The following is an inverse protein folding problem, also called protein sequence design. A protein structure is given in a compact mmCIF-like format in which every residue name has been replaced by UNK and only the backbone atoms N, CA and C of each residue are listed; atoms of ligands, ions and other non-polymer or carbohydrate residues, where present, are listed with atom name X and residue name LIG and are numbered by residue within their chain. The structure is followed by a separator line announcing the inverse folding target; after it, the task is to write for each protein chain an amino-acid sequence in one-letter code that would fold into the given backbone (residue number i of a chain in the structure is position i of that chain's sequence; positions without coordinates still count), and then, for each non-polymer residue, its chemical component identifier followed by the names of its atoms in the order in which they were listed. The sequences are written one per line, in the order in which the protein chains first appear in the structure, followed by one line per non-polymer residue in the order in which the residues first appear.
data_IF_899195333860
#
_entry.id   IF_899195333860
#
_cell.length_a   1.000
_cell.length_b   1.000
_cell.length_c   1.000
_cell.angle_alpha   90.00
_cell.angle_beta   90.00
_cell.angle_gamma   90.00
#
_symmetry.space_group_name_H-M   'P 1'
#
loop_
_entity.id
_entity.type
_entity.pdbx_description
1 polymer ?
#
# COMPACT_ATOMS: atom_id res chain seq x y z
N UNK A 1 -50.17 -13.21 -28.88
CA UNK A 1 -49.42 -14.26 -27.92
C UNK A 1 -47.90 -13.09 -27.69
N UNK A 2 -48.60 -12.52 -26.87
CA UNK A 2 -47.70 -11.72 -26.04
C UNK A 2 -46.31 -12.34 -25.39
N UNK A 3 -44.94 -12.10 -26.03
CA UNK A 3 -43.84 -12.49 -25.69
C UNK A 3 -43.42 -10.91 -24.47
N UNK A 4 -43.26 -10.87 -23.33
CA UNK A 4 -43.26 -10.28 -21.88
C UNK A 4 -41.38 -9.53 -22.77
N UNK A 5 -41.52 -8.54 -22.49
CA UNK A 5 -40.02 -7.89 -22.03
C UNK A 5 -39.77 -7.51 -21.04
N UNK A 6 -39.42 -8.63 -20.35
CA UNK A 6 -38.66 -8.19 -19.29
C UNK A 6 -37.54 -7.29 -18.70
N UNK A 7 -38.23 -6.37 -18.15
CA UNK A 7 -37.45 -4.86 -17.59
C UNK A 7 -36.24 -5.60 -17.58
N UNK A 8 -34.87 -5.15 -17.77
CA UNK A 8 -33.18 -5.02 -17.99
C UNK A 8 -33.06 -4.38 -17.19
N UNK A 9 -33.86 -3.68 -15.42
CA UNK A 9 -32.99 -2.75 -14.79
C UNK A 9 -31.70 -2.98 -14.23
N UNK A 10 -31.04 -1.45 -14.75
CA UNK A 10 -29.55 -1.94 -14.84
C UNK A 10 -29.19 -1.97 -13.06
N UNK A 11 -29.38 -2.62 -12.78
CA UNK A 11 -28.43 -2.47 -10.64
C UNK A 11 -27.74 -1.48 -10.76
N UNK A 12 -27.98 -0.20 -9.95
CA UNK A 12 -27.29 0.67 -9.51
C UNK A 12 -26.25 0.34 -9.20
N UNK A 13 -24.94 0.30 -9.87
CA UNK A 13 -23.73 0.40 -8.75
C UNK A 13 -23.57 1.17 -7.41
N UNK A 14 -24.10 0.74 -6.32
CA UNK A 14 -23.62 1.43 -5.18
C UNK A 14 -22.79 1.91 -4.89
N UNK A 15 -21.89 2.74 -5.19
CA UNK A 15 -20.59 2.61 -4.35
C UNK A 15 -20.15 2.53 -3.16
N UNK A 16 -19.56 1.74 -2.63
CA UNK A 16 -19.61 1.56 -1.32
C UNK A 16 -19.52 2.90 -0.51
N UNK A 17 -19.88 3.51 0.63
CA UNK A 17 -19.57 4.64 1.29
C UNK A 17 -18.20 5.12 1.19
N UNK A 18 -18.02 6.17 0.93
CA UNK A 18 -17.06 6.73 0.37
C UNK A 18 -15.70 6.79 2.08
N UNK A 19 -14.94 5.81 1.86
CA UNK A 19 -14.43 5.20 2.72
C UNK A 19 -13.40 6.73 3.64
N UNK A 20 -13.70 7.01 4.56
CA UNK A 20 -12.61 8.29 4.88
C UNK A 20 -11.28 7.95 5.42
N UNK A 21 -10.56 9.33 4.50
CA UNK A 21 -9.05 9.22 4.36
C UNK A 21 -8.58 8.74 5.90
N UNK A 22 -7.63 8.32 5.47
CA UNK A 22 -6.25 7.35 7.14
C UNK A 22 -6.73 8.67 8.00
N UNK A 23 -6.52 10.02 7.57
CA UNK A 23 -5.69 10.93 8.44
C UNK A 23 -6.97 11.35 9.21
N UNK A 24 -8.21 11.50 8.42
CA UNK A 24 -9.64 11.98 9.09
C UNK A 24 -10.04 11.13 10.12
N UNK A 25 -9.85 9.04 9.73
CA UNK A 25 -10.08 8.46 10.59
C UNK A 25 -8.99 8.26 11.85
N UNK A 26 -8.23 8.48 11.90
CA UNK A 26 -7.14 8.61 12.96
C UNK A 26 -7.15 9.69 13.91
N UNK A 27 -8.27 10.24 13.80
CA UNK A 27 -8.40 11.48 15.00
C UNK A 27 -10.30 11.58 15.01
N UNK A 28 -10.80 9.74 14.57
CA UNK A 28 -12.23 9.64 15.04
C UNK A 28 -12.12 9.53 16.58
N UNK A 29 -13.27 9.57 17.13
CA UNK A 29 -13.93 9.57 18.57
C UNK A 29 -13.81 7.60 18.73
N UNK A 30 -14.34 7.20 17.28
CA UNK A 30 -14.36 5.69 17.44
C UNK A 30 -13.03 4.66 17.48
N UNK A 31 -13.12 3.72 18.05
CA UNK A 31 -11.75 3.25 18.56
C UNK A 31 -11.27 2.08 17.50
N UNK A 32 -12.35 1.54 16.92
CA UNK A 32 -12.20 0.60 16.00
C UNK A 32 -12.06 1.08 14.39
N UNK A 33 -12.65 2.48 14.17
CA UNK A 33 -12.36 3.41 13.20
C UNK A 33 -11.05 3.88 13.11
N UNK A 34 -10.11 4.21 14.14
CA UNK A 34 -8.99 4.72 14.54
C UNK A 34 -8.08 3.66 14.25
N UNK A 35 -8.20 2.43 14.97
CA UNK A 35 -7.22 1.04 14.75
C UNK A 35 -7.18 1.11 13.64
N UNK A 36 -8.54 0.39 12.78
CA UNK A 36 -8.51 -0.31 11.35
C UNK A 36 -7.63 1.43 10.15
N UNK A 37 -7.68 2.17 10.55
CA UNK A 37 -7.17 3.54 9.90
C UNK A 37 -5.53 3.51 10.06
N UNK A 38 -5.22 3.27 11.37
CA UNK A 38 -3.73 2.89 11.70
C UNK A 38 -3.35 1.54 10.99
N UNK A 39 -4.27 0.42 10.81
CA UNK A 39 -3.65 -0.72 10.53
C UNK A 39 -3.11 -0.39 8.66
N UNK A 40 -3.99 -0.02 8.39
CA UNK A 40 -4.07 0.66 6.97
C UNK A 40 -2.92 1.63 6.30
N UNK A 41 -2.30 2.40 7.42
CA UNK A 41 -1.46 3.72 7.44
C UNK A 41 -0.10 2.31 7.53
N UNK A 42 -0.02 1.67 8.72
CA UNK A 42 1.04 0.61 8.73
C UNK A 42 1.39 0.09 7.68
N UNK A 43 0.09 -0.70 6.92
CA UNK A 43 0.66 -1.86 5.91
C UNK A 43 1.17 -0.98 4.93
N UNK A 44 0.62 0.22 4.27
CA UNK A 44 1.30 1.45 3.18
C UNK A 44 2.60 1.41 3.35
N UNK A 45 3.04 2.11 4.83
CA UNK A 45 4.19 2.85 4.66
C UNK A 45 5.10 1.82 5.79
N UNK A 46 5.09 1.04 6.72
CA UNK A 46 5.98 0.34 7.30
C UNK A 46 6.78 -0.01 6.37
N UNK A 47 7.10 -0.52 5.46
CA UNK A 47 8.26 -1.22 4.31
C UNK A 47 9.47 -0.03 3.88
N UNK A 48 8.29 1.17 2.72
CA UNK A 48 8.88 2.12 2.93
C UNK A 48 9.80 2.86 3.69
N UNK A 49 9.50 3.06 4.85
CA UNK A 49 9.84 3.26 5.98
C UNK A 49 10.99 3.09 6.59
N UNK A 50 10.54 1.82 6.88
CA UNK A 50 12.03 0.97 6.89
C UNK A 50 13.35 0.93 6.11
N UNK A 51 12.64 0.68 4.77
CA UNK A 51 14.13 0.74 3.95
C UNK A 51 14.57 2.28 4.15
N UNK A 52 14.00 3.40 4.10
CA UNK A 52 14.30 4.28 4.39
C UNK A 52 15.21 4.86 5.47
N UNK A 53 14.73 4.03 6.85
CA UNK A 53 15.36 4.33 7.51
C UNK A 53 16.98 3.18 8.14
N UNK A 54 16.50 2.30 6.63
CA UNK A 54 17.98 1.71 6.97
C UNK A 54 19.00 1.91 5.54
N UNK A 55 18.95 2.69 4.56
CA UNK A 55 19.16 3.61 3.74
C UNK A 55 19.64 4.58 4.49
N UNK A 56 19.05 5.72 4.49
CA UNK A 56 18.96 7.16 4.81
C UNK A 56 19.97 7.27 5.94
N UNK A 57 19.62 6.63 6.92
CA UNK A 57 20.27 6.50 8.70
C UNK A 57 21.60 5.44 8.85
N UNK A 58 21.72 5.12 8.09
CA UNK A 58 22.44 3.40 7.88
C UNK A 58 22.52 3.09 9.38
N UNK A 59 21.00 2.26 9.78
CA UNK A 59 21.10 1.71 10.70
C UNK A 59 21.22 0.41 10.53
N UNK A 60 21.70 -0.31 11.76
CA UNK A 60 21.48 -2.01 11.53
C UNK A 60 20.01 -2.16 11.95
N UNK A 61 19.93 -4.04 11.15
CA UNK A 61 18.47 -4.33 10.98
C UNK A 61 17.50 -4.14 12.46
N UNK A 62 18.30 -4.79 13.16
CA UNK A 62 17.36 -4.70 14.62
C UNK A 62 17.03 -3.53 14.81
N UNK A 63 17.86 -2.24 14.62
CA UNK A 63 17.53 -0.86 15.18
C UNK A 63 16.15 -0.24 13.92
N UNK A 64 16.67 -0.59 12.72
CA UNK A 64 15.60 0.12 11.95
C UNK A 64 14.48 -0.26 11.64
N UNK A 65 14.03 -1.52 12.54
CA UNK A 65 13.10 -2.54 12.82
C UNK A 65 12.36 -1.56 14.08
N UNK A 66 13.16 -1.34 15.63
CA UNK A 66 12.66 -0.46 16.30
C UNK A 66 12.16 0.48 16.57
N UNK A 67 13.18 1.34 15.20
CA UNK A 67 12.87 3.08 14.90
C UNK A 67 11.29 3.14 13.94
N UNK A 68 11.31 1.99 13.31
CA UNK A 68 9.86 1.87 12.45
C UNK A 68 8.91 1.72 13.26
N UNK A 69 8.76 0.82 14.26
CA UNK A 69 7.74 0.26 15.15
C UNK A 69 7.26 1.76 16.15
N UNK A 70 8.22 1.90 17.03
CA UNK A 70 8.98 3.39 17.52
C UNK A 70 7.94 4.95 16.81
N UNK A 71 8.31 4.41 15.67
CA UNK A 71 7.86 5.81 14.88
C UNK A 71 6.02 5.64 14.46
N UNK A 72 5.83 4.48 14.54
CA UNK A 72 3.70 4.36 14.40
C UNK A 72 3.58 4.35 15.56
N UNK A 73 4.10 4.31 16.45
CA UNK A 73 3.50 4.64 18.19
C UNK A 73 3.57 6.49 18.23
N UNK A 74 4.59 6.73 17.78
CA UNK A 74 4.90 8.38 17.66
C UNK A 74 4.06 9.00 17.49
N UNK A 75 3.11 8.56 15.85
CA UNK A 75 2.22 8.81 14.98
C UNK A 75 0.74 8.98 15.40
N UNK A 76 1.09 7.96 16.64
CA UNK A 76 -0.14 8.13 17.55
C UNK A 76 -0.73 8.72 18.57
N UNK A 77 0.22 8.40 19.01
CA UNK A 77 0.74 9.44 20.36
C UNK A 77 0.50 11.09 20.56
N UNK A 78 0.93 11.08 19.26
CA UNK A 78 1.59 12.99 19.38
C UNK A 78 0.86 13.41 18.27
N UNK A 79 -0.43 12.24 17.75
CA UNK A 79 -1.46 12.98 16.50
C UNK A 79 -0.77 13.77 15.42
N UNK A 80 0.52 12.94 15.01
CA UNK A 80 1.06 13.99 14.08
C UNK A 80 0.11 14.02 13.05
N UNK A 81 -0.52 13.14 12.31
CA UNK A 81 -1.31 13.60 11.47
C UNK A 81 -2.69 14.54 11.05
N UNK A 82 -2.72 14.67 12.37
CA UNK A 82 -3.77 16.55 12.70
C UNK A 82 -2.81 17.66 12.25
N UNK A 83 -1.33 17.53 12.54
CA UNK A 83 -0.56 18.83 11.78
C UNK A 83 -0.13 18.38 10.80
N UNK A 84 -0.98 17.49 9.57
CA UNK A 84 -0.77 17.07 8.55
C UNK A 84 -1.61 18.42 7.42
N UNK A 85 -1.14 19.19 6.68
CA UNK A 85 -1.81 20.30 5.54
C UNK A 85 -1.64 19.22 4.22
N UNK A 86 -2.93 18.64 3.94
CA UNK A 86 -2.69 18.31 2.29
C UNK A 86 -2.41 19.60 1.00
N UNK A 87 -2.49 20.91 1.41
CA UNK A 87 -2.34 21.65 0.30
C UNK A 87 -0.30 22.00 0.67
N UNK A 88 0.36 21.83 2.08
CA UNK A 88 1.21 21.94 1.59
C UNK A 88 2.59 20.99 1.20
N UNK A 89 2.02 19.43 1.28
CA UNK A 89 2.97 18.40 1.00
C UNK A 89 1.93 17.05 0.83
N UNK A 90 2.04 15.95 0.06
CA UNK A 90 1.67 15.05 0.03
C UNK A 90 2.09 14.28 1.64
N UNK A 91 1.10 13.28 1.79
CA UNK A 91 1.02 12.56 2.93
C UNK A 91 2.41 11.95 3.41
N UNK A 92 2.67 11.07 2.40
CA UNK A 92 4.39 10.31 2.01
C UNK A 92 5.34 11.15 1.93
N UNK A 93 5.05 12.03 1.72
CA UNK A 93 6.60 13.33 2.25
C UNK A 93 6.07 13.68 3.41
N UNK A 94 5.04 14.07 3.78
CA UNK A 94 5.02 14.30 5.13
C UNK A 94 5.42 13.59 6.42
N UNK A 95 5.22 12.55 6.20
CA UNK A 95 5.73 11.06 6.73
C UNK A 95 6.83 11.06 6.96
N UNK A 96 7.41 11.20 5.56
CA UNK A 96 9.21 11.08 5.59
C UNK A 96 10.02 12.12 6.39
N UNK A 97 9.29 13.39 6.42
CA UNK A 97 9.89 14.34 7.06
C UNK A 97 9.71 14.15 9.09
N UNK A 98 8.74 13.88 8.92
CA UNK A 98 8.73 13.52 10.37
C UNK A 98 9.28 11.95 10.89
N UNK A 99 9.97 11.02 9.86
CA UNK A 99 10.57 10.19 10.24
C UNK A 99 11.77 10.42 10.35
N UNK A 100 12.33 12.00 9.75
CA UNK A 100 13.79 12.12 10.28
C UNK A 100 13.68 13.12 11.06
N UNK A 101 12.69 13.70 11.62
CA UNK A 101 12.50 14.37 13.28
C UNK A 101 12.91 13.33 14.17
N UNK A 102 11.67 12.06 13.93
CA UNK A 102 11.93 11.19 14.78
C UNK A 102 12.92 10.20 14.93
N UNK A 103 13.91 9.73 13.90
CA UNK A 103 15.40 9.83 14.43
C UNK A 103 16.17 10.46 14.59
N UNK A 104 15.71 11.16 14.16
CA UNK A 104 17.18 12.66 15.12
C UNK A 104 17.32 12.64 16.71
N UNK A 105 15.17 12.63 17.23
CA UNK A 105 15.12 13.03 18.49
C UNK A 105 15.45 11.39 19.09
N UNK A 106 14.94 10.79 18.70
CA UNK A 106 15.81 9.47 19.52
C UNK A 106 17.24 9.29 19.61
N UNK A 107 18.54 9.73 18.45
CA UNK A 107 19.37 9.48 18.93
C UNK A 107 20.07 10.37 19.34
N UNK A 108 19.38 11.81 20.29
CA UNK A 108 19.38 12.77 21.51
C UNK A 108 19.25 12.31 22.60
N UNK A 109 18.14 11.01 22.38
CA UNK A 109 17.63 10.64 23.61
C UNK A 109 18.33 9.64 23.93
N UNK A 110 18.78 8.92 23.16
CA UNK A 110 19.61 7.20 23.29
C UNK A 110 20.99 7.58 23.69
N UNK A 111 21.46 8.63 23.66
CA UNK A 111 22.60 9.12 24.04
C UNK A 111 22.65 9.82 25.70
N UNK A 112 20.71 9.78 26.04
CA UNK A 112 20.83 10.09 27.81
C UNK A 112 20.13 8.67 28.08
N UNK A 113 18.97 8.02 27.95
CA UNK A 113 18.79 6.83 29.02
C UNK A 113 18.01 6.08 27.92
N UNK A 114 17.97 4.45 27.89
CA UNK A 114 17.30 3.88 27.34
C UNK A 114 15.78 3.00 28.10
N UNK A 115 15.22 3.46 27.42
CA UNK A 115 13.45 3.05 27.90
C UNK A 115 13.02 2.62 26.89
N UNK A 116 12.07 1.29 27.22
CA UNK A 116 11.59 0.63 26.36
C UNK A 116 10.20 1.11 26.63
N UNK A 117 9.49 0.93 25.44
CA UNK A 117 8.08 0.98 25.19
C UNK A 117 7.10 0.14 24.51
N UNK A 118 6.10 -0.81 24.84
CA UNK A 118 5.59 -1.69 24.29
C UNK A 118 4.59 -0.90 22.75
N UNK A 119 4.83 -1.97 21.87
CA UNK A 119 3.77 -1.59 20.68
C UNK A 119 2.30 -2.63 20.05
N UNK A 120 1.50 -2.07 19.73
CA UNK A 120 0.80 -2.98 19.44
C UNK A 120 1.41 -3.91 17.55
N UNK A 121 1.24 -4.88 18.28
CA UNK A 121 1.82 -5.93 17.09
C UNK A 121 0.88 -6.39 15.36
N UNK A 122 1.32 -5.53 15.03
CA UNK A 122 1.37 -5.39 13.43
C UNK A 122 2.19 -6.51 13.03
N UNK A 123 2.34 -7.70 12.35
CA UNK A 123 3.05 -8.55 11.97
C UNK A 123 3.67 -7.90 10.49
N UNK A 124 5.10 -7.21 11.32
CA UNK A 124 5.76 -6.58 9.92
C UNK A 124 7.48 -7.92 9.46
N UNK A 125 6.73 -8.11 8.13
CA UNK A 125 7.74 -8.91 7.12
C UNK A 125 9.00 -8.22 7.74
N UNK A 126 9.78 -8.10 8.48
CA UNK A 126 11.10 -7.40 8.29
C UNK A 126 12.67 -8.60 7.47
N UNK A 127 12.22 -9.76 7.64
CA UNK A 127 13.15 -10.43 6.73
C UNK A 127 12.84 -10.63 5.39
N UNK A 128 11.67 -10.61 4.91
CA UNK A 128 11.96 -10.10 3.23
C UNK A 128 11.92 -8.89 2.51
N UNK A 129 11.58 -7.92 3.61
CA UNK A 129 12.29 -6.20 3.50
C UNK A 129 13.88 -6.48 3.38
N UNK A 130 14.38 -7.19 4.53
CA UNK A 130 16.54 -7.32 4.24
C UNK A 130 16.82 -8.12 3.19
N UNK A 131 15.87 -9.11 3.16
CA UNK A 131 16.55 -9.82 1.92
C UNK A 131 16.78 -9.08 0.70
N UNK A 132 15.48 -8.24 0.14
CA UNK A 132 15.50 -6.72 -0.75
C UNK A 132 16.48 -6.13 -0.75
N UNK A 133 17.18 -5.47 0.29
CA UNK A 133 17.83 -5.17 0.74
C UNK A 133 19.40 -5.31 0.52
N UNK A 134 19.77 -6.94 -0.09
CA UNK A 134 21.19 -7.46 0.00
C UNK A 134 21.40 -7.93 0.95
N UNK A 135 20.69 -8.15 2.31
CA UNK A 135 21.40 -8.57 3.65
C UNK A 135 21.46 -7.10 4.38
N UNK A 136 22.03 -7.71 6.08
CA UNK A 136 22.53 -6.70 6.97
C UNK A 136 23.64 -5.80 6.64
N UNK A 137 24.55 -5.89 5.81
CA UNK A 137 25.88 -5.16 6.06
C UNK A 137 25.41 -4.28 4.88
N UNK A 138 25.67 -2.87 4.72
CA UNK A 138 25.77 -2.17 3.65
C UNK A 138 27.19 -1.31 4.29
N UNK A 139 27.72 -0.78 2.71
CA UNK A 139 28.69 0.13 2.21
C UNK A 139 28.01 1.11 2.94
N UNK A 140 29.24 1.42 3.69
CA UNK A 140 28.65 2.90 4.27
C UNK A 140 29.33 3.88 3.10
N UNK A 141 29.96 3.71 2.06
CA UNK A 141 30.18 4.31 0.84
C UNK A 141 28.79 4.28 -0.26
N UNK A 142 27.97 3.42 0.09
CA UNK A 142 26.52 3.41 -0.68
C UNK A 142 26.17 3.57 -0.22
N UNK A 143 25.68 4.77 0.49
CA UNK A 143 24.65 6.04 0.98
C UNK A 143 23.75 6.58 -0.44
N UNK A 144 22.88 6.39 -0.85
CA UNK A 144 22.23 7.11 -2.22
C UNK A 144 21.88 8.54 -1.86
N UNK A 145 22.21 9.28 -2.99
CA UNK A 145 21.44 10.61 -2.69
C UNK A 145 20.67 10.92 -1.88
N UNK A 146 20.09 12.41 -1.93
CA UNK A 146 18.57 12.61 -0.95
C UNK A 146 17.73 11.95 -1.92
N UNK A 147 17.89 12.32 -3.65
CA UNK A 147 16.93 12.23 -4.81
C UNK A 147 16.74 11.04 -5.09
N UNK A 148 17.84 9.82 -5.15
CA UNK A 148 17.48 8.34 -5.21
C UNK A 148 16.98 7.81 -3.80
N UNK A 149 17.44 7.95 -2.70
CA UNK A 149 16.49 8.12 -1.70
C UNK A 149 14.71 8.48 -1.84
N UNK A 150 14.53 9.25 -1.99
CA UNK A 150 13.18 10.14 -2.51
C UNK A 150 12.31 9.16 -3.51
N UNK A 151 13.39 8.88 -4.54
CA UNK A 151 12.54 7.65 -5.59
C UNK A 151 12.42 6.74 -5.18
N UNK A 152 13.65 6.04 -4.20
CA UNK A 152 13.45 4.79 -3.54
C UNK A 152 12.52 4.74 -2.91
N UNK A 153 11.79 5.83 -1.85
CA UNK A 153 10.38 5.53 -1.22
C UNK A 153 9.45 5.46 -2.12
N UNK A 154 9.24 6.20 -2.84
CA UNK A 154 8.22 6.83 -3.87
C UNK A 154 7.92 4.90 -4.63
N UNK A 155 9.48 4.39 -5.07
CA UNK A 155 8.66 3.04 -5.68
C UNK A 155 8.01 2.09 -4.40
N UNK A 156 8.75 1.91 -3.21
CA UNK A 156 8.34 1.17 -2.36
C UNK A 156 7.09 1.61 -1.82
N UNK A 157 6.60 2.62 -1.39
CA UNK A 157 5.17 3.26 -1.36
C UNK A 157 4.18 2.38 -2.63
N UNK A 158 4.64 2.48 -3.75
CA UNK A 158 3.62 2.59 -5.27
C UNK A 158 4.30 0.62 -4.73
N UNK A 159 4.97 0.04 -4.71
CA UNK A 159 5.14 -1.23 -4.66
C UNK A 159 3.93 -1.76 -3.20
N UNK A 160 4.43 -0.72 -2.17
CA UNK A 160 2.90 -1.71 -1.00
C UNK A 160 1.67 -1.16 -1.31
N UNK A 161 1.37 0.16 -2.20
CA UNK A 161 -0.19 -0.13 -2.44
C UNK A 161 -0.57 -1.23 -3.67
N UNK A 162 0.22 -1.52 -4.53
CA UNK A 162 -0.17 -3.11 -5.39
C UNK A 162 -0.18 -3.75 -4.60
N UNK A 163 1.15 -4.39 -3.90
CA UNK A 163 0.67 -5.35 -2.83
C UNK A 163 -0.57 -5.60 -2.27
N UNK A 164 -0.90 -4.35 -1.65
CA UNK A 164 -2.52 -4.48 -0.44
C UNK A 164 -3.83 -4.73 -1.65
N UNK A 165 -3.34 -4.46 -3.15
CA UNK A 165 -4.73 -3.85 -3.92
C UNK A 165 -4.71 -6.05 -3.99
N UNK A 166 -3.73 -6.43 -4.64
CA UNK A 166 -3.59 -7.93 -5.31
C UNK A 166 -4.04 -8.55 -3.78
N UNK A 167 -3.69 -8.48 -2.17
CA UNK A 167 -4.25 -9.35 -1.74
C UNK A 167 -5.53 -8.86 -1.45
N UNK A 168 -6.48 -7.80 -1.54
CA UNK A 168 -7.08 -7.71 -1.85
C UNK A 168 -8.26 -8.51 -2.82
N UNK A 169 -7.98 -7.82 -3.78
CA UNK A 169 -8.57 -9.06 -5.22
C UNK A 169 -8.06 -10.32 -4.88
N UNK A 170 -7.44 -10.90 -4.04
CA UNK A 170 -7.78 -12.35 -4.01
C UNK A 170 -8.73 -12.42 -3.36
N UNK A 171 -8.73 -12.07 -2.02
CA UNK A 171 -9.91 -12.13 -0.91
C UNK A 171 -10.84 -11.87 -1.72
N UNK A 172 -11.56 -10.66 -2.87
CA UNK A 172 -12.73 -10.85 -3.35
C UNK A 172 -12.67 -11.69 -3.83
N UNK A 173 -11.73 -12.48 -4.94
CA UNK A 173 -11.77 -13.71 -5.62
C UNK A 173 -12.57 -14.51 -4.78
N UNK A 174 -11.51 -15.09 -3.84
CA UNK A 174 -12.45 -16.03 -2.79
C UNK A 174 -13.36 -15.86 -2.67
N UNK A 175 -13.98 -14.44 -1.77
CA UNK A 175 -15.35 -14.69 -1.67
C UNK A 175 -16.25 -14.60 -2.79
N UNK A 176 -16.09 -14.78 -3.70
CA UNK A 176 -17.01 -14.60 -4.91
C UNK A 176 -16.40 -15.97 -5.51
N UNK A 177 -16.17 -16.95 -4.63
CA UNK A 177 -15.67 -18.20 -5.71
C UNK A 177 -14.66 -18.09 -7.22
N UNK A 178 -13.89 -17.16 -7.37
CA UNK A 178 -13.63 -16.74 -8.51
C UNK A 178 -11.78 -16.76 -8.61
N UNK A 179 -11.69 -18.06 -7.72
CA UNK A 179 -10.08 -18.50 -7.59
C UNK A 179 -8.93 -18.59 -8.50
N UNK A 180 -10.00 -19.06 -9.63
CA UNK A 180 -8.88 -19.29 -10.64
C UNK A 180 -8.66 -18.45 -11.94
N UNK A 181 -9.79 -16.93 -11.40
CA UNK A 181 -9.46 -16.19 -11.76
C UNK A 181 -8.19 -15.20 -11.64
N UNK A 182 -8.28 -15.43 -10.06
CA UNK A 182 -7.00 -14.71 -9.47
C UNK A 182 -5.58 -15.29 -10.45
N UNK A 183 -5.76 -17.08 -10.11
CA UNK A 183 -4.48 -17.81 -10.31
C UNK A 183 -4.26 -16.84 -11.96
N UNK A 184 -4.91 -17.19 -12.77
CA UNK A 184 -4.96 -16.58 -14.16
C UNK A 184 -4.28 -15.35 -14.06
N UNK A 185 -4.75 -14.31 -12.95
CA UNK A 185 -4.55 -12.81 -12.90
C UNK A 185 -3.05 -12.99 -12.64
N UNK A 186 -2.39 -13.78 -11.52
CA UNK A 186 -1.27 -13.69 -10.98
C UNK A 186 0.06 -14.40 -11.65
N UNK A 187 -0.85 -15.67 -12.39
CA UNK A 187 0.16 -16.29 -13.38
C UNK A 187 0.66 -15.47 -14.89
N UNK A 188 -0.58 -14.22 -14.89
CA UNK A 188 -0.13 -13.70 -16.39
C UNK A 188 0.33 -12.09 -15.89
N UNK A 189 -0.19 -11.46 -14.91
CA UNK A 189 0.20 -10.29 -14.69
C UNK A 189 1.09 -9.78 -14.02
N UNK A 190 1.05 -10.79 -12.72
CA UNK A 190 1.87 -10.48 -11.80
C UNK A 190 3.84 -11.73 -11.88
N UNK A 191 3.02 -13.27 -12.53
CA UNK A 191 4.28 -13.76 -12.26
C UNK A 191 5.70 -13.15 -14.08
N UNK A 192 4.87 -12.34 -15.02
CA UNK A 192 5.55 -11.86 -16.01
C UNK A 192 4.56 -12.84 -17.43
N UNK A 193 3.64 -11.87 -18.07
CA UNK A 193 3.50 -11.68 -19.23
C UNK A 193 4.01 -12.38 -20.34
N UNK A 194 5.71 -11.91 -20.36
CA UNK A 194 6.03 -12.24 -21.69
C UNK A 194 6.71 -14.09 -21.61
N UNK A 195 6.35 -14.54 -20.43
CA UNK A 195 6.50 -15.99 -20.67
C UNK A 195 5.23 -16.90 -20.90
N UNK A 196 4.20 -16.44 -20.63
CA UNK A 196 2.83 -17.42 -21.20
C UNK A 196 1.76 -16.51 -22.17
N UNK A 197 1.62 -17.29 -22.86
CA UNK A 197 0.43 -16.64 -23.97
C UNK A 197 -0.99 -17.23 -23.42
N UNK A 198 -2.22 -16.47 -23.69
CA UNK A 198 -3.40 -17.04 -23.46
C UNK A 198 -4.20 -18.21 -23.49
N UNK A 199 -3.35 -18.71 -25.18
CA UNK A 199 -3.40 -19.89 -25.47
C UNK A 199 -2.79 -21.08 -24.83
N UNK A 200 -1.81 -20.48 -23.66
CA UNK A 200 -1.21 -21.79 -23.22
C UNK A 200 -2.05 -21.74 -21.45
N UNK A 201 -2.26 -20.49 -21.05
CA UNK A 201 -3.27 -20.52 -20.02
C UNK A 201 -4.81 -21.35 -20.23
N UNK A 202 -5.21 -21.17 -21.00
CA UNK A 202 -6.37 -21.77 -21.65
C UNK A 202 -6.22 -23.46 -21.99
N UNK A 203 -4.61 -23.91 -22.36
CA UNK A 203 -4.55 -25.42 -21.93
C UNK A 203 -4.51 -25.51 -20.47
N UNK A 204 -3.76 -25.00 -20.30
CA UNK A 204 -2.70 -25.41 -18.23
C UNK A 204 -4.62 -25.26 -17.37
N UNK A 205 -5.15 -24.19 -17.93
CA UNK A 205 -6.50 -24.43 -16.69
C UNK A 205 -7.95 -25.03 -17.40
N UNK A 206 -7.22 -25.89 -18.75
CA UNK A 206 -8.39 -26.31 -19.51
C UNK A 206 -9.56 -25.65 -19.89
N UNK A 207 -9.77 -24.34 -20.05
CA UNK A 207 -10.87 -23.36 -20.60
C UNK A 207 -10.87 -22.68 -21.75
N UNK A 208 -11.81 -21.93 -22.23
CA UNK A 208 -11.26 -21.47 -23.90
C UNK A 208 -10.50 -20.20 -23.73
N UNK A 209 -9.70 -19.67 -24.56
CA UNK A 209 -8.70 -18.28 -24.45
C UNK A 209 -9.90 -17.50 -24.21
N UNK A 210 -11.25 -17.67 -25.05
CA UNK A 210 -12.36 -16.54 -24.54
C UNK A 210 -12.63 -16.30 -23.16
N UNK A 211 -12.30 -17.43 -22.11
CA UNK A 211 -12.54 -17.01 -20.56
C UNK A 211 -11.44 -16.51 -20.30
N UNK A 212 -10.03 -17.35 -20.80
CA UNK A 212 -8.67 -16.63 -19.95
C UNK A 212 -9.05 -14.69 -20.27
N UNK A 213 -9.30 -14.57 -21.74
CA UNK A 213 -9.58 -12.69 -21.83
C UNK A 213 -10.19 -11.90 -20.68
N UNK A 214 -12.05 -12.80 -20.81
CA UNK A 214 -12.69 -12.38 -19.79
C UNK A 214 -12.54 -12.14 -18.42
N UNK A 215 -11.58 -13.35 -17.80
CA UNK A 215 -11.03 -13.43 -16.46
C UNK A 215 -10.12 -12.12 -16.11
N UNK A 216 -9.05 -12.38 -17.00
CA UNK A 216 -8.36 -11.18 -16.79
C UNK A 216 -8.46 -9.79 -17.22
N UNK A 217 -9.16 -9.64 -18.11
CA UNK A 217 -10.37 -8.03 -18.20
C UNK A 217 -11.21 -7.65 -17.12
N UNK A 218 -11.93 -8.97 -16.34
CA UNK A 218 -12.69 -8.66 -14.93
C UNK A 218 -11.22 -8.35 -14.03
N UNK A 219 -10.45 -9.10 -13.75
CA UNK A 219 -9.30 -8.76 -12.54
C UNK A 219 -8.62 -7.67 -12.47
N UNK A 220 -8.05 -7.57 -13.96
CA UNK A 220 -7.65 -5.82 -14.11
C UNK A 220 -8.55 -5.11 -13.90
N UNK A 221 -9.54 -4.40 -14.37
CA UNK A 221 -10.61 -4.18 -13.46
C UNK A 221 -10.89 -3.94 -12.09
N UNK A 222 -10.77 -4.63 -11.36
CA UNK A 222 -11.22 -5.33 -10.30
C UNK A 222 -9.75 -4.47 -9.38
N UNK A 223 -8.62 -4.93 -9.45
CA UNK A 223 -7.43 -4.55 -9.57
C UNK A 223 -7.45 -3.10 -9.51
N UNK A 224 -7.10 -2.21 -10.65
CA UNK A 224 -7.91 -1.02 -10.51
C UNK A 224 -8.33 -0.14 -9.62
N UNK A 225 -9.83 -1.20 -9.93
CA UNK A 225 -11.06 0.00 -8.65
C UNK A 225 -10.36 -0.39 -7.30
N UNK A 226 -9.42 -1.59 -6.72
CA UNK A 226 -8.99 -1.29 -5.18
C UNK A 226 -7.88 -0.65 -4.86
N UNK A 227 -7.15 -0.85 -5.88
CA UNK A 227 -5.97 -0.21 -6.08
C UNK A 227 -6.09 1.86 -5.82
N UNK A 228 -7.24 2.27 -6.39
CA UNK A 228 -7.86 3.69 -6.61
C UNK A 228 -8.60 4.02 -5.39
N UNK A 229 -9.14 3.12 -4.98
CA UNK A 229 -9.69 3.09 -3.38
C UNK A 229 -8.80 3.21 -2.42
N UNK A 230 -7.59 2.18 -2.16
CA UNK A 230 -6.88 2.58 -1.46
C UNK A 230 -5.97 3.41 -1.20
N UNK A 231 -5.63 3.89 -2.48
CA UNK A 231 -5.17 5.51 -2.61
C UNK A 231 -6.25 6.31 -2.25
N UNK A 232 -7.12 6.37 -2.15
CA UNK A 232 -7.89 7.52 -2.06
C UNK A 232 -8.25 7.44 -0.10
N UNK A 233 -7.76 6.56 0.27
CA UNK A 233 -7.90 6.39 1.59
C UNK A 233 -6.62 7.04 2.52
N UNK A 234 -5.15 6.71 1.24
CA UNK A 234 -3.93 7.14 1.73
C UNK A 234 -3.48 8.72 1.10
N UNK A 235 -4.82 9.87 1.03
CA UNK A 235 -4.32 10.86 -0.04
C UNK A 235 -5.28 11.75 1.36
N UNK A 236 -4.85 13.11 1.47
CA UNK A 236 -5.29 13.75 2.35
C UNK A 236 -6.88 14.71 1.73
N UNK A 237 -6.95 14.05 0.60
CA UNK A 237 -8.44 15.06 -0.08
C UNK A 237 -8.46 14.31 -1.31
N UNK A 238 -9.50 15.10 -2.07
CA UNK A 238 -9.15 14.69 -3.41
C UNK A 238 -8.56 15.12 -4.18
N UNK A 239 -8.05 16.43 -3.92
CA UNK A 239 -7.50 17.25 -4.77
C UNK A 239 -5.76 16.10 -5.05
N UNK A 240 -5.43 16.05 -3.77
CA UNK A 240 -4.45 15.26 -3.72
C UNK A 240 -4.24 13.68 -3.92
N UNK A 241 -5.26 12.65 -4.08
CA UNK A 241 -6.10 11.84 -4.58
C UNK A 241 -6.08 11.85 -6.56
N UNK A 242 -6.46 12.94 -6.91
CA UNK A 242 -6.50 13.12 -8.47
C UNK A 242 -5.69 13.62 -9.27
N UNK A 243 -4.09 13.64 -7.92
CA UNK A 243 -2.98 14.43 -8.40
C UNK A 243 -2.01 12.52 -8.80
N UNK A 244 -2.68 12.22 -7.43
CA UNK A 244 -1.45 10.28 -7.23
C UNK A 244 -2.24 10.02 -8.45
N UNK A 245 -3.74 9.59 -8.85
CA UNK A 245 -4.33 8.52 -9.37
C UNK A 245 -3.72 8.98 -10.74
N UNK A 246 -3.40 10.14 -11.72
CA UNK A 246 -2.94 10.45 -12.86
C UNK A 246 -1.37 9.92 -12.83
N UNK A 247 -0.48 10.67 -11.38
CA UNK A 247 0.94 9.85 -11.73
C UNK A 247 0.77 8.93 -11.67
N UNK A 248 -0.04 8.06 -11.27
CA UNK A 248 0.21 6.35 -11.14
C UNK A 248 -0.70 4.76 -11.95
N UNK A 249 -1.67 6.01 -12.85
CA UNK A 249 -2.39 5.06 -13.56
C UNK A 249 -2.56 6.04 -14.92
N UNK A 250 -2.02 6.91 -15.19
CA UNK A 250 -2.02 7.53 -16.20
C UNK A 250 -3.57 8.23 -16.19
N UNK A 251 -3.77 9.53 -17.67
CA UNK A 251 -4.67 10.43 -17.46
C UNK A 251 -5.89 9.47 -17.60
N UNK A 252 -6.50 8.63 -17.60
CA UNK A 252 -7.41 7.43 -17.63
C UNK A 252 -8.09 7.70 -16.10
N UNK A 253 -8.19 8.05 -14.96
CA UNK A 253 -8.60 7.67 -13.67
C UNK A 253 -10.10 8.36 -13.52
N UNK A 254 -11.10 8.20 -14.43
CA UNK A 254 -12.71 7.91 -14.15
C UNK A 254 -13.34 7.01 -14.06
#
# INVERSE_FOLDING_TARGET
MDMDDEDFQPGGDRFPPTRRSVIEAVGSIDAEERERALETLCAAYWRPIYKYVRLRWNRPAEEAQDLTQGFFVEVLERELLKKFDPKKARLRTYLRVCVDSFVSNEDKASRRQKRGGSVAHVALDFAAAEEELGGPVMDPAAIPSPESLEESFEKEWLRSLFSLAVEELRELCNARQRERTFRLFEAYDLEGHDKISYQQLAKDYSIAATDVTNALAWARREFRRIALERLRELCGGEEEFHREARATFGGNAR
#
